data_IF_480380450290
#
_entry.id   IF_480380450290
#
_cell.length_a   1.000
_cell.length_b   1.000
_cell.length_c   1.000
_cell.angle_alpha   90.00
_cell.angle_beta   90.00
_cell.angle_gamma   90.00
#
_symmetry.space_group_name_H-M   'P 1'
#
loop_
_entity.id
_entity.type
_entity.pdbx_description
1 polymer ?
#
# COMPACT_ATOMS: atom_id res chain seq x y z
N UNK A 1 6.10 -13.79 -33.67
CA UNK A 1 6.54 -15.01 -33.48
C UNK A 1 7.19 -14.35 -32.14
N UNK A 2 6.59 -15.49 -31.00
CA UNK A 2 7.47 -15.90 -29.51
C UNK A 2 8.57 -15.92 -29.88
N UNK A 3 9.39 -15.59 -28.93
CA UNK A 3 10.99 -16.48 -28.57
C UNK A 3 10.86 -17.50 -27.40
N UNK A 4 10.47 -18.76 -27.16
CA UNK A 4 10.46 -19.95 -25.95
C UNK A 4 11.20 -19.97 -25.26
N UNK A 5 12.87 -19.55 -25.57
CA UNK A 5 14.24 -19.41 -25.08
C UNK A 5 13.95 -18.32 -24.24
N UNK A 6 13.47 -17.11 -24.17
CA UNK A 6 13.52 -16.20 -23.60
C UNK A 6 11.65 -15.74 -22.75
N UNK A 7 10.65 -16.72 -23.10
CA UNK A 7 9.61 -16.85 -22.09
C UNK A 7 9.42 -17.56 -21.09
N UNK A 8 8.69 -17.66 -20.19
CA UNK A 8 8.32 -18.27 -19.04
C UNK A 8 6.83 -18.41 -18.72
N UNK A 9 6.75 -19.86 -18.13
CA UNK A 9 5.32 -20.19 -17.73
C UNK A 9 5.59 -20.00 -16.04
N UNK A 10 3.92 -19.56 -15.67
CA UNK A 10 3.87 -19.63 -14.22
C UNK A 10 2.53 -20.24 -14.00
N UNK A 11 2.69 -20.89 -13.23
CA UNK A 11 0.83 -21.47 -13.04
C UNK A 11 0.62 -20.64 -11.73
N UNK A 12 -0.78 -20.62 -11.90
CA UNK A 12 -1.58 -19.66 -10.93
C UNK A 12 -2.62 -20.92 -10.66
N UNK A 13 -2.85 -21.03 -9.81
CA UNK A 13 -4.15 -21.59 -9.03
C UNK A 13 -4.73 -23.31 -10.03
N UNK A 14 -3.70 -23.62 -10.60
CA UNK A 14 -4.15 -25.07 -11.33
C UNK A 14 -3.73 -26.57 -10.98
N UNK A 15 -4.60 -27.14 -10.69
CA UNK A 15 -4.42 -28.37 -10.79
C UNK A 15 -3.60 -29.08 -11.71
N UNK A 16 -2.78 -29.85 -11.05
CA UNK A 16 -0.88 -30.23 -11.47
C UNK A 16 -1.04 -30.77 -12.82
N UNK A 17 -2.16 -31.94 -12.94
CA UNK A 17 -2.50 -32.96 -14.30
C UNK A 17 -3.06 -32.46 -15.84
N UNK A 18 -4.19 -31.25 -15.28
CA UNK A 18 -4.12 -30.14 -16.38
C UNK A 18 -3.38 -29.59 -17.07
N UNK A 19 -2.42 -28.33 -15.92
CA UNK A 19 -1.78 -27.45 -15.76
C UNK A 19 0.12 -28.33 -17.03
N UNK A 20 0.14 -29.52 -16.58
CA UNK A 20 1.08 -30.28 -17.30
C UNK A 20 1.49 -30.69 -18.47
N UNK A 21 -0.11 -30.88 -19.08
CA UNK A 21 -0.50 -31.01 -20.95
C UNK A 21 -0.29 -29.76 -21.60
N UNK A 22 -1.07 -28.69 -20.61
CA UNK A 22 -0.76 -26.87 -21.23
C UNK A 22 0.61 -26.56 -21.46
N UNK A 23 1.46 -26.95 -20.69
CA UNK A 23 2.91 -26.08 -20.17
C UNK A 23 3.47 -27.19 -21.79
N UNK A 24 3.13 -28.22 -21.66
CA UNK A 24 4.15 -29.45 -22.98
C UNK A 24 3.95 -28.41 -24.31
N UNK A 25 3.08 -28.05 -24.56
CA UNK A 25 2.58 -27.27 -25.88
C UNK A 25 2.94 -26.04 -25.90
N UNK A 26 3.31 -25.07 -24.66
CA UNK A 26 4.15 -23.95 -24.66
C UNK A 26 5.75 -23.94 -24.83
N UNK A 27 6.59 -25.15 -24.66
CA UNK A 27 7.71 -25.37 -24.37
C UNK A 27 8.62 -24.47 -24.02
N UNK A 28 8.21 -23.60 -22.87
CA UNK A 28 9.04 -22.86 -22.30
C UNK A 28 9.06 -23.23 -20.78
N UNK A 29 10.20 -23.36 -20.13
CA UNK A 29 10.55 -22.98 -18.68
C UNK A 29 9.69 -22.94 -17.86
N UNK A 30 9.05 -23.51 -16.75
CA UNK A 30 8.23 -23.32 -15.79
C UNK A 30 9.37 -22.57 -14.56
N UNK A 31 8.53 -22.01 -14.22
CA UNK A 31 9.32 -20.56 -13.20
C UNK A 31 7.97 -20.53 -12.04
N UNK A 32 8.40 -20.50 -10.94
CA UNK A 32 7.53 -19.38 -9.95
C UNK A 32 7.29 -18.07 -10.30
N UNK A 33 6.19 -17.83 -9.67
CA UNK A 33 5.39 -16.32 -10.32
C UNK A 33 6.58 -15.34 -9.48
N UNK A 34 7.71 -15.00 -10.64
CA UNK A 34 8.72 -13.87 -9.80
C UNK A 34 8.94 -13.21 -10.84
N UNK A 35 7.68 -12.43 -11.58
CA UNK A 35 8.14 -11.62 -12.37
C UNK A 35 7.78 -10.28 -11.40
N UNK A 36 8.39 -8.82 -12.40
CA UNK A 36 8.67 -7.72 -11.57
C UNK A 36 8.00 -7.12 -12.49
N UNK A 37 6.89 -6.40 -12.26
CA UNK A 37 6.16 -5.27 -13.06
C UNK A 37 6.13 -3.62 -12.29
N UNK A 38 7.18 -2.68 -13.08
CA UNK A 38 7.28 -1.81 -12.52
C UNK A 38 8.03 -1.52 -11.36
N UNK A 39 8.93 -2.63 -11.21
CA UNK A 39 9.59 -2.58 -10.02
C UNK A 39 8.31 -3.34 -9.15
N UNK A 40 7.98 -3.82 -9.25
CA UNK A 40 6.86 -4.32 -7.84
C UNK A 40 6.94 -5.42 -8.87
N UNK A 41 7.74 -6.92 -7.28
CA UNK A 41 6.86 -7.78 -7.74
C UNK A 41 6.37 -8.19 -7.36
N UNK A 42 5.59 -9.19 -8.45
CA UNK A 42 4.26 -9.68 -8.03
C UNK A 42 4.02 -10.66 -7.86
N UNK A 43 3.24 -11.30 -6.43
CA UNK A 43 3.27 -11.91 -5.83
C UNK A 43 2.11 -12.76 -5.29
N UNK A 44 1.76 -13.50 -5.13
CA UNK A 44 0.54 -14.22 -4.81
C UNK A 44 0.15 -14.19 -2.97
N UNK A 45 -0.94 -13.51 -2.81
CA UNK A 45 -0.76 -13.17 -1.62
C UNK A 45 -0.30 -12.08 -0.58
N UNK A 46 0.17 -11.89 0.37
CA UNK A 46 0.13 -11.38 1.21
C UNK A 46 1.91 -11.26 1.41
N UNK A 47 2.89 -9.67 1.26
CA UNK A 47 3.81 -9.63 0.71
C UNK A 47 4.26 -9.76 2.02
N UNK A 48 5.47 -10.60 2.37
CA UNK A 48 6.63 -10.74 3.04
C UNK A 48 7.56 -9.83 3.01
N UNK A 49 7.95 -9.75 4.49
CA UNK A 49 8.97 -8.66 4.55
C UNK A 49 10.48 -9.22 3.75
N UNK A 50 10.66 -10.46 4.02
CA UNK A 50 12.14 -11.13 3.36
C UNK A 50 11.73 -11.19 1.69
N UNK A 51 10.48 -10.96 0.92
CA UNK A 51 10.01 -10.39 -0.55
C UNK A 51 10.55 -9.29 -0.72
N UNK A 52 10.46 -8.57 -0.09
CA UNK A 52 10.36 -6.97 0.15
C UNK A 52 12.01 -6.22 0.14
N UNK A 53 12.85 -7.24 0.84
CA UNK A 53 14.55 -6.79 0.84
C UNK A 53 14.89 -6.45 -0.02
N UNK A 54 14.24 -7.10 -1.98
CA UNK A 54 15.10 -6.44 -2.73
C UNK A 54 14.92 -4.84 -2.91
N UNK A 55 13.53 -4.25 -1.93
CA UNK A 55 13.54 -2.78 -2.20
C UNK A 55 14.27 -2.20 -1.37
N UNK A 56 14.35 -2.92 -0.15
CA UNK A 56 15.27 -2.29 1.37
C UNK A 56 17.07 -2.24 1.12
N UNK A 57 17.10 -2.81 -0.22
CA UNK A 57 18.26 -3.17 -0.66
C UNK A 57 19.30 -2.30 -1.54
N UNK A 58 17.43 -1.94 -2.38
CA UNK A 58 17.84 -0.58 -3.63
C UNK A 58 17.89 0.47 -2.86
N UNK A 59 17.17 1.16 -1.83
CA UNK A 59 17.43 2.50 -1.23
C UNK A 59 18.98 2.17 -0.52
N UNK A 60 18.91 1.31 0.21
CA UNK A 60 20.43 1.13 0.64
C UNK A 60 21.36 1.23 -0.50
N UNK A 61 21.57 0.93 -1.81
CA UNK A 61 22.54 0.84 -2.45
C UNK A 61 22.51 2.07 -3.27
N UNK A 62 20.91 2.95 -3.26
CA UNK A 62 21.75 4.57 -3.23
C UNK A 62 21.96 5.42 -2.28
N UNK A 63 22.36 5.12 -1.70
CA UNK A 63 23.44 5.93 -0.52
C UNK A 63 25.00 5.63 -1.25
N UNK A 64 25.59 6.26 -1.63
CA UNK A 64 27.18 6.46 -1.82
C UNK A 64 27.91 6.51 -0.50
N UNK A 65 28.16 5.36 -0.21
CA UNK A 65 28.70 5.44 1.62
C UNK A 65 30.03 6.00 1.37
N UNK A 66 30.68 6.60 0.41
CA UNK A 66 32.19 7.08 0.80
C UNK A 66 31.66 8.99 0.11
N UNK A 67 30.64 8.79 -0.62
CA UNK A 67 30.24 10.72 -0.85
C UNK A 67 29.47 11.07 0.71
N UNK A 68 28.93 10.30 1.44
CA UNK A 68 28.15 10.40 2.48
C UNK A 68 29.28 10.85 3.59
N UNK A 69 30.42 10.83 3.94
CA UNK A 69 31.31 11.22 4.58
C UNK A 69 32.07 12.94 3.67
N UNK A 70 31.66 13.18 2.71
CA UNK A 70 31.98 14.49 2.03
C UNK A 70 30.82 14.90 2.27
N UNK A 71 29.58 14.70 2.58
CA UNK A 71 28.17 15.55 2.91
C UNK A 71 28.03 16.35 4.26
N UNK A 72 28.13 17.70 3.91
CA UNK A 72 27.04 18.03 5.37
C UNK A 72 25.44 17.43 5.71
N UNK A 73 25.63 17.76 7.04
CA UNK A 73 24.00 17.29 7.50
C UNK A 73 23.03 18.21 6.60
N UNK A 74 22.92 19.06 6.38
CA UNK A 74 21.78 19.57 4.80
C UNK A 74 22.24 18.88 3.63
N UNK A 75 23.40 18.85 3.63
CA UNK A 75 23.15 18.28 1.78
C UNK A 75 23.00 16.31 2.57
N UNK A 76 23.19 15.71 3.21
CA UNK A 76 22.41 14.56 3.52
C UNK A 76 20.68 14.51 3.82
N UNK A 77 20.62 15.27 4.60
CA UNK A 77 18.84 15.84 4.91
C UNK A 77 18.35 16.27 3.15
N UNK A 78 19.02 16.88 2.47
CA UNK A 78 17.90 17.12 1.23
C UNK A 78 17.95 15.66 0.59
N UNK A 79 19.09 14.85 0.33
CA UNK A 79 19.48 13.43 -0.21
C UNK A 79 18.08 12.56 0.92
N UNK A 80 17.88 12.43 1.55
CA UNK A 80 16.83 11.86 2.67
C UNK A 80 15.49 12.44 2.04
N UNK A 81 15.19 13.55 2.44
CA UNK A 81 14.15 14.18 1.75
C UNK A 81 13.47 14.19 0.11
N UNK A 82 14.23 14.26 -1.08
CA UNK A 82 14.09 14.03 -2.03
C UNK A 82 14.35 12.87 -3.06
N UNK A 83 15.09 11.96 -2.46
CA UNK A 83 15.82 10.48 -3.23
C UNK A 83 14.90 9.50 -2.16
N UNK A 84 15.40 9.34 -1.07
CA UNK A 84 15.42 8.36 -0.19
C UNK A 84 13.88 7.77 0.00
N UNK A 85 12.69 9.31 0.38
CA UNK A 85 11.87 8.77 0.87
C UNK A 85 10.70 9.07 -0.72
N UNK A 86 11.39 9.29 -1.55
CA UNK A 86 10.74 9.30 -2.63
C UNK A 86 10.98 7.62 -3.48
N UNK A 87 11.86 7.30 -3.44
CA UNK A 87 12.08 5.83 -3.83
C UNK A 87 10.84 4.77 -3.62
N UNK A 88 10.24 4.73 -2.48
CA UNK A 88 9.04 3.85 -2.18
C UNK A 88 7.78 4.23 -2.57
N UNK A 89 7.44 6.07 -2.79
CA UNK A 89 6.57 5.62 -2.99
C UNK A 89 5.55 5.18 -3.90
N UNK A 90 6.15 4.96 -5.30
CA UNK A 90 5.29 3.69 -5.85
C UNK A 90 4.90 2.57 -5.60
N UNK A 91 6.09 1.97 -4.44
CA UNK A 91 5.00 0.22 -3.92
C UNK A 91 3.93 0.91 -2.80
N UNK A 92 4.11 2.11 -1.97
CA UNK A 92 3.57 2.66 -1.07
C UNK A 92 2.18 2.72 -1.77
N UNK A 93 2.12 3.11 -2.93
CA UNK A 93 0.65 3.74 -3.31
C UNK A 93 -0.01 2.58 -3.98
N UNK A 94 0.55 1.24 -4.35
CA UNK A 94 0.33 -0.44 -5.09
C UNK A 94 -0.42 -1.22 -4.08
N UNK A 95 1.02 -0.93 -3.04
CA UNK A 95 0.45 -1.78 -1.61
C UNK A 95 0.70 -1.77 -0.28
N UNK A 96 0.53 -2.11 0.64
CA UNK A 96 0.44 -1.83 2.10
C UNK A 96 1.91 -2.88 2.26
N UNK A 97 3.28 -2.25 2.56
CA UNK A 97 4.49 -3.12 2.98
C UNK A 97 3.91 -3.66 4.38
N UNK A 98 4.69 -5.03 5.06
CA UNK A 98 4.49 -5.10 6.09
C UNK A 98 5.43 -4.00 7.30
N UNK A 99 4.92 -3.59 8.30
CA UNK A 99 5.77 -2.82 9.15
C UNK A 99 6.97 -2.61 9.46
N UNK A 100 7.33 -3.90 9.23
CA UNK A 100 9.03 -4.21 9.39
C UNK A 100 9.93 -3.38 8.00
N UNK A 101 9.44 -4.11 6.79
CA UNK A 101 10.12 -3.53 5.82
C UNK A 101 9.83 -2.18 6.39
N UNK A 102 9.16 -1.19 6.34
CA UNK A 102 9.20 0.34 6.60
C UNK A 102 9.97 0.83 7.61
N UNK A 103 10.23 0.48 8.60
CA UNK A 103 11.19 0.55 9.54
C UNK A 103 12.63 0.40 9.18
N UNK A 104 12.76 -0.79 8.49
CA UNK A 104 14.30 -1.22 7.95
C UNK A 104 14.30 0.09 6.69
N UNK A 105 13.50 0.86 5.76
CA UNK A 105 13.98 2.36 5.00
C UNK A 105 14.40 3.15 5.97
N UNK A 106 13.28 3.68 6.79
CA UNK A 106 13.63 4.35 8.05
C UNK A 106 14.86 4.19 8.81
N UNK A 107 15.08 2.73 9.10
CA UNK A 107 16.37 2.85 9.78
C UNK A 107 17.71 3.45 9.13
N UNK A 108 17.62 3.48 7.55
CA UNK A 108 18.72 3.31 6.40
C UNK A 108 18.45 5.43 6.37
N UNK A 109 17.39 5.60 5.99
CA UNK A 109 17.47 7.14 6.00
C UNK A 109 17.44 7.87 7.34
N UNK A 110 17.03 7.52 8.50
CA UNK A 110 17.93 8.06 9.46
C UNK A 110 19.90 7.81 10.14
N UNK A 111 19.78 6.56 9.60
CA UNK A 111 21.26 6.40 9.58
C UNK A 111 22.00 7.30 8.68
N UNK A 112 21.45 7.30 7.60
CA UNK A 112 22.50 8.34 5.94
C UNK A 112 21.98 9.80 7.27
N UNK A 113 20.78 10.37 7.79
CA UNK A 113 20.88 11.58 8.18
C UNK A 113 21.65 11.78 8.90
N UNK A 114 21.88 11.69 10.01
CA UNK A 114 22.37 11.51 11.33
C UNK A 114 24.30 10.70 11.13
N UNK A 115 24.18 9.87 10.56
CA UNK A 115 25.68 9.05 10.57
C UNK A 115 26.38 9.32 9.39
N UNK A 116 25.50 9.21 8.66
CA UNK A 116 26.40 9.48 6.89
C UNK A 116 26.52 8.22 6.53
N UNK A 117 25.47 6.55 6.98
CA UNK A 117 26.04 5.16 6.68
C UNK A 117 24.55 4.32 6.59
N UNK A 118 24.75 3.74 6.11
CA UNK A 118 23.25 2.70 6.32
C UNK A 118 22.50 2.30 7.51
N UNK A 119 22.99 2.32 8.78
CA UNK A 119 22.63 2.00 9.88
C UNK A 119 23.22 3.40 10.51
N UNK A 120 22.34 3.58 11.41
CA UNK A 120 22.35 4.25 12.90
C UNK A 120 22.54 3.42 14.18
N UNK A 121 23.71 3.69 14.95
CA UNK A 121 23.43 2.75 15.80
C UNK A 121 22.76 3.68 16.99
N UNK A 122 22.52 3.01 18.56
CA UNK A 122 22.08 3.74 19.31
C UNK A 122 22.83 5.07 19.94
N UNK A 123 22.74 6.77 20.19
CA UNK A 123 23.43 7.27 20.40
C UNK A 123 23.33 8.08 19.01
N UNK A 124 23.37 7.95 17.88
CA UNK A 124 24.16 8.22 16.84
C UNK A 124 22.54 9.26 16.66
N UNK A 125 21.86 9.34 16.90
CA UNK A 125 20.49 9.78 16.68
C UNK A 125 20.31 10.99 17.61
N UNK A 126 20.49 12.22 17.04
CA UNK A 126 19.97 13.85 18.40
C UNK A 126 18.45 13.68 18.19
N UNK A 127 18.15 13.47 17.28
CA UNK A 127 16.34 13.99 17.11
C UNK A 127 15.76 12.34 17.36
N UNK A 128 14.35 12.54 17.99
CA UNK A 128 13.23 11.62 17.86
C UNK A 128 13.26 11.82 16.22
N UNK A 129 12.69 10.63 15.77
CA UNK A 129 12.38 10.43 13.75
C UNK A 129 10.91 11.45 13.98
N UNK A 130 10.06 11.09 15.04
CA UNK A 130 8.77 11.21 14.39
C UNK A 130 8.54 12.89 14.51
N UNK A 131 9.48 13.51 15.15
CA UNK A 131 9.62 15.13 15.55
C UNK A 131 10.16 15.26 14.34
N UNK A 132 11.30 15.00 13.40
CA UNK A 132 11.94 14.84 12.64
C UNK A 132 11.05 15.26 11.18
N UNK A 133 10.09 13.93 11.30
CA UNK A 133 9.12 13.92 10.05
C UNK A 133 7.50 14.94 10.21
N UNK A 134 7.93 15.48 11.44
CA UNK A 134 6.41 16.90 11.46
C UNK A 134 7.16 17.45 10.80
N UNK A 135 6.08 18.20 10.24
CA UNK A 135 5.84 19.34 9.26
C UNK A 135 6.99 20.72 9.61
N UNK A 136 7.15 21.11 9.00
CA UNK A 136 8.07 22.58 9.27
C UNK A 136 7.44 23.00 10.26
N UNK A 137 6.12 23.73 9.64
CA UNK A 137 4.91 24.32 10.47
C UNK A 137 4.59 24.21 12.01
N UNK A 138 5.11 22.63 12.57
CA UNK A 138 5.10 22.53 13.37
C UNK A 138 6.02 21.58 14.11
N UNK A 139 7.37 22.49 13.95
CA UNK A 139 8.55 22.34 14.66
C UNK A 139 9.74 21.10 13.90
N UNK A 140 9.05 20.42 13.19
CA UNK A 140 10.00 19.30 12.55
C UNK A 140 10.68 19.71 11.33
N UNK A 141 11.41 18.42 10.67
CA UNK A 141 12.69 18.96 9.03
C UNK A 141 11.16 18.88 7.94
N UNK A 142 10.42 18.35 8.12
CA UNK A 142 9.39 17.67 7.21
C UNK A 142 9.94 16.42 5.89
N UNK A 143 10.31 15.73 6.85
CA UNK A 143 10.62 14.51 6.05
C UNK A 143 9.51 13.47 5.91
N UNK A 144 9.52 12.96 5.15
CA UNK A 144 8.09 12.29 5.03
C UNK A 144 8.10 10.89 5.74
N UNK A 145 7.07 10.81 6.55
CA UNK A 145 6.94 9.68 7.82
C UNK A 145 6.42 8.52 6.71
N UNK A 146 6.78 7.38 6.64
CA UNK A 146 6.34 6.49 5.71
C UNK A 146 5.24 5.59 6.22
N UNK A 147 5.17 5.80 7.23
CA UNK A 147 3.57 4.66 7.90
C UNK A 147 2.64 5.80 7.64
N UNK A 148 2.78 7.36 7.55
CA UNK A 148 1.80 7.93 7.56
C UNK A 148 1.96 8.56 5.78
N UNK A 149 2.50 7.94 5.15
CA UNK A 149 2.78 8.86 3.52
C UNK A 149 1.58 7.06 2.82
N UNK A 150 2.41 6.18 3.32
CA UNK A 150 1.23 4.68 2.74
C UNK A 150 -0.07 4.96 3.22
N UNK A 151 -0.66 5.31 4.86
CA UNK A 151 -2.01 5.55 4.78
C UNK A 151 -2.31 6.86 3.80
N UNK A 152 -1.51 7.87 3.69
CA UNK A 152 -2.73 8.73 2.34
C UNK A 152 -2.57 8.38 1.42
N UNK A 153 -1.77 8.39 0.89
CA UNK A 153 -1.15 7.32 -0.66
C UNK A 153 -2.54 6.16 -1.03
N UNK A 154 -3.17 5.13 -0.19
CA UNK A 154 -3.86 4.25 -0.22
C UNK A 154 -4.88 4.76 -0.03
N UNK A 155 -5.62 5.96 0.25
CA UNK A 155 -7.04 6.29 0.07
C UNK A 155 -7.31 6.62 -1.06
N UNK A 156 -6.39 6.94 -2.29
CA UNK A 156 -6.91 7.13 -3.27
C UNK A 156 -7.76 6.16 -4.17
N UNK A 157 -7.20 4.64 -3.47
CA UNK A 157 -8.06 3.54 -3.89
C UNK A 157 -9.07 3.36 -3.49
N UNK A 158 -9.42 4.00 -2.27
CA UNK A 158 -10.87 4.09 -1.43
C UNK A 158 -11.61 4.76 -1.90
N UNK A 159 -10.92 6.04 -3.07
CA UNK A 159 -12.07 7.14 -3.45
C UNK A 159 -12.16 6.34 -4.85
N UNK A 160 -11.31 5.94 -5.53
CA UNK A 160 -11.74 5.10 -6.87
C UNK A 160 -12.68 3.96 -6.84
N UNK A 161 -12.68 3.53 -6.07
CA UNK A 161 -13.66 1.91 -5.90
C UNK A 161 -14.42 2.95 -5.64
N UNK A 162 -15.24 3.58 -5.31
CA UNK A 162 -16.55 4.63 -4.97
C UNK A 162 -16.81 5.33 -5.94
N UNK A 163 -15.95 6.16 -7.23
CA UNK A 163 -16.14 6.88 -7.77
C UNK A 163 -16.04 6.92 -9.49
N UNK A 164 -15.47 5.60 -9.66
CA UNK A 164 -14.89 4.82 -11.00
C UNK A 164 -15.32 3.44 -11.44
N UNK A 165 -16.01 3.03 -11.54
CA UNK A 165 -17.00 1.54 -11.39
C UNK A 165 -16.21 1.35 -12.58
N UNK A 166 -16.26 2.10 -13.72
CA UNK A 166 -15.37 1.59 -15.77
C UNK A 166 -15.01 1.20 -15.44
N UNK A 167 -13.07 1.10 -14.76
CA UNK A 167 -11.81 1.18 -14.73
C UNK A 167 -11.69 -0.54 -14.52
N UNK A 168 -10.70 -1.08 -15.52
CA UNK A 168 -10.36 -1.99 -15.46
C UNK A 168 -9.66 -2.65 -14.06
N UNK A 169 -10.08 -2.20 -12.89
CA UNK A 169 -10.00 -2.70 -11.45
C UNK A 169 -10.80 -2.19 -10.81
N UNK A 170 -12.11 -2.25 -11.28
CA UNK A 170 -13.30 -2.25 -10.73
C UNK A 170 -13.76 -3.37 -10.46
N UNK A 171 -14.24 -3.55 -9.17
CA UNK A 171 -14.28 -5.58 -8.81
C UNK A 171 -13.38 -6.33 -8.58
N UNK A 172 -12.10 -5.25 -8.30
CA UNK A 172 -11.21 -6.22 -7.76
C UNK A 172 -10.92 -5.99 -6.44
N UNK A 173 -11.17 -7.20 -4.96
CA UNK A 173 -11.26 -6.93 -3.74
C UNK A 173 -9.48 -6.94 -3.62
N UNK A 174 -9.86 -4.94 -2.93
CA UNK A 174 -8.51 -4.10 -2.86
C UNK A 174 -8.87 -4.11 -1.28
N UNK A 175 -8.17 -4.95 -0.67
CA UNK A 175 -7.78 -4.93 0.72
C UNK A 175 -7.49 -3.56 1.68
N UNK A 176 -7.75 -3.18 2.27
CA UNK A 176 -7.54 -1.93 3.39
C UNK A 176 -7.60 -2.13 4.65
N UNK A 177 -6.92 -2.07 5.42
CA UNK A 177 -6.81 -1.68 6.79
C UNK A 177 -7.73 -1.01 7.64
N UNK A 178 -8.60 -1.20 8.90
CA UNK A 178 -9.09 0.02 9.79
C UNK A 178 -8.24 1.14 9.90
N UNK A 179 -7.70 1.50 10.05
CA UNK A 179 -6.69 2.79 9.80
C UNK A 179 -6.91 3.10 8.48
N UNK A 180 -6.09 2.23 7.59
CA UNK A 180 -6.97 3.11 5.95
C UNK A 180 -8.50 3.88 5.66
N UNK A 181 -9.62 2.89 6.46
CA UNK A 181 -10.62 3.06 6.21
C UNK A 181 -11.39 4.37 7.05
N UNK A 182 -10.67 4.51 8.61
CA UNK A 182 -10.90 5.70 9.53
C UNK A 182 -10.47 6.82 8.98
N UNK A 183 -9.29 6.59 8.57
CA UNK A 183 -8.39 8.29 8.03
C UNK A 183 -9.48 8.20 6.78
N UNK A 184 -9.57 7.51 5.65
CA UNK A 184 -10.69 8.08 4.25
C UNK A 184 -12.07 8.86 5.24
N UNK A 185 -12.43 7.43 5.87
CA UNK A 185 -14.03 8.38 6.12
C UNK A 185 -14.12 9.62 7.54
N UNK A 186 -13.03 10.33 7.69
CA UNK A 186 -12.63 11.28 8.57
C UNK A 186 -12.44 12.59 7.46
N UNK A 187 -11.50 11.84 6.35
CA UNK A 187 -11.03 13.06 5.58
C UNK A 187 -12.52 13.52 4.45
N UNK A 188 -13.26 12.45 4.56
CA UNK A 188 -14.29 12.18 3.26
C UNK A 188 -16.24 12.32 3.86
N UNK A 189 -17.18 12.98 2.96
CA UNK A 189 -18.27 13.33 2.99
C UNK A 189 -18.64 12.36 2.22
N UNK A 190 -20.48 11.31 2.32
CA UNK A 190 -20.93 10.87 1.24
C UNK A 190 -22.82 11.45 1.50
N UNK A 191 -22.56 12.17 0.29
CA UNK A 191 -24.03 12.75 0.32
C UNK A 191 -25.12 11.67 -0.67
N UNK A 192 -25.87 11.41 -0.10
CA UNK A 192 -27.29 10.34 -1.03
C UNK A 192 -27.78 11.28 -1.37
N UNK A 193 -27.91 10.43 -2.81
CA UNK A 193 -28.47 11.24 -4.16
C UNK A 193 -29.56 10.47 -4.60
N UNK A 194 -29.69 9.58 -5.23
CA UNK A 194 -30.73 8.01 -5.37
C UNK A 194 -29.96 6.95 -4.73
N UNK A 195 -29.24 7.18 -3.99
CA UNK A 195 -28.29 5.84 -3.05
C UNK A 195 -28.23 4.65 -4.25
N UNK A 196 -28.03 4.56 -5.19
CA UNK A 196 -27.55 3.56 -5.96
C UNK A 196 -26.06 2.68 -5.92
N UNK A 197 -25.56 3.71 -5.47
CA UNK A 197 -23.87 3.74 -5.36
C UNK A 197 -23.38 3.89 -3.77
N UNK A 198 -24.02 3.93 -3.44
CA UNK A 198 -23.85 3.98 -1.85
C UNK A 198 -24.05 2.58 -0.88
N UNK A 199 -23.03 2.09 -0.70
CA UNK A 199 -22.99 0.71 0.74
C UNK A 199 -24.22 0.92 1.63
N UNK A 200 -25.06 0.39 1.76
CA UNK A 200 -26.10 0.70 2.76
C UNK A 200 -25.63 0.44 4.29
N UNK A 201 -24.77 -0.40 4.83
CA UNK A 201 -24.10 -1.14 5.96
C UNK A 201 -23.05 -0.34 6.17
N UNK A 202 -22.03 0.19 5.57
CA UNK A 202 -20.44 0.50 5.78
C UNK A 202 -19.76 1.54 4.92
N UNK A 203 -20.82 2.66 4.65
CA UNK A 203 -21.16 3.89 4.58
C UNK A 203 -21.43 4.87 5.06
N UNK A 204 -20.91 6.04 5.55
CA UNK A 204 -21.47 7.16 6.39
C UNK A 204 -22.33 8.13 5.61
N UNK A 205 -23.89 7.61 5.41
CA UNK A 205 -24.75 8.16 4.94
C UNK A 205 -25.78 8.61 5.65
N UNK A 206 -26.04 8.39 6.57
CA UNK A 206 -26.74 9.19 8.00
C UNK A 206 -26.17 10.19 9.27
N UNK A 207 -26.11 11.09 8.74
CA UNK A 207 -25.73 12.25 9.45
C UNK A 207 -24.34 11.86 9.26
N UNK A 208 -23.47 11.33 8.76
CA UNK A 208 -21.57 11.49 8.03
C UNK A 208 -21.41 10.01 9.44
N UNK A 209 -22.76 9.36 9.50
CA UNK A 209 -22.21 7.51 10.41
C UNK A 209 -22.73 6.79 9.53
N UNK A 210 -22.22 5.59 9.85
CA UNK A 210 -22.75 4.12 9.28
C UNK A 210 -23.41 3.76 10.00
N UNK A 211 -24.37 2.75 9.69
CA UNK A 211 -25.20 1.78 10.13
C UNK A 211 -24.36 0.90 10.90
N UNK A 212 -23.11 0.47 10.58
CA UNK A 212 -21.71 -0.26 11.67
C UNK A 212 -21.67 0.09 12.36
N UNK A 213 -21.46 1.75 12.61
CA UNK A 213 -21.24 2.44 13.90
C UNK A 213 -22.31 2.44 14.99
N UNK A 214 -23.83 3.28 14.16
CA UNK A 214 -24.58 3.16 14.77
C UNK A 214 -25.55 2.03 15.83
N UNK A 215 -25.12 0.76 15.14
CA UNK A 215 -25.56 -0.58 15.29
C UNK A 215 -24.57 -1.70 14.89
N UNK A 216 -24.09 -1.57 15.74
CA UNK A 216 -22.40 -2.60 15.63
C UNK A 216 -22.98 -4.33 15.93
N UNK A 217 -24.04 -4.19 16.67
CA UNK A 217 -24.95 -5.62 16.70
C UNK A 217 -25.26 -6.29 15.79
N UNK A 218 -26.46 -5.51 15.42
CA UNK A 218 -27.42 -5.26 14.45
C UNK A 218 -26.16 -6.14 12.94
N UNK A 219 -25.32 -5.00 12.97
CA UNK A 219 -24.30 -5.33 11.64
C UNK A 219 -23.65 -6.88 11.61
N UNK A 220 -23.53 -6.93 13.26
CA UNK A 220 -22.34 -8.28 13.25
C UNK A 220 -23.49 -9.10 13.22
N UNK A 221 -24.90 -9.68 12.97
CA UNK A 221 -25.86 -10.14 12.52
C UNK A 221 -26.11 -10.74 11.29
N UNK A 222 -26.09 -10.01 10.21
CA UNK A 222 -25.87 -9.64 9.05
C UNK A 222 -24.96 -10.77 8.25
N UNK A 223 -25.51 -11.34 7.33
CA UNK A 223 -24.04 -12.06 6.37
C UNK A 223 -23.51 -11.22 5.80
N UNK A 224 -22.01 -11.33 5.43
CA UNK A 224 -20.78 -10.24 4.80
C UNK A 224 -21.69 -10.17 3.79
N UNK A 225 -21.85 -11.19 2.82
CA UNK A 225 -21.74 -11.01 1.39
C UNK A 225 -23.10 -9.64 1.43
N UNK A 226 -24.35 -9.95 2.18
CA UNK A 226 -25.16 -9.12 2.25
C UNK A 226 -25.09 -7.50 2.72
N UNK A 227 -23.43 -7.41 3.81
CA UNK A 227 -22.93 -6.24 4.15
C UNK A 227 -22.34 -5.28 2.78
N UNK A 228 -21.64 -6.38 2.06
CA UNK A 228 -21.30 -5.72 0.91
C UNK A 228 -21.33 -5.14 -0.56
N UNK A 229 -22.85 -5.92 -0.75
CA UNK A 229 -23.20 -5.85 -2.15
C UNK A 229 -24.62 -4.72 -1.91
N UNK A 230 -25.38 -4.50 -0.72
CA UNK A 230 -26.55 -3.72 -0.67
C UNK A 230 -26.56 -2.30 -0.78
N UNK A 231 -27.01 -1.84 -1.75
CA UNK A 231 -27.11 -0.95 -2.13
C UNK A 231 -28.04 0.18 -0.68
N UNK A 232 -28.26 1.53 -0.78
CA UNK A 232 -28.50 2.32 0.05
C UNK A 232 -30.32 2.56 -0.50
N UNK A 233 -30.38 2.65 -1.82
CA UNK A 233 -31.14 2.39 -2.33
C UNK A 233 -32.40 1.08 -2.45
N UNK A 234 -31.51 0.01 -2.44
CA UNK A 234 -32.23 -1.42 -2.41
C UNK A 234 -32.67 -1.23 -0.36
N UNK A 235 -31.53 -0.83 0.08
CA UNK A 235 -32.35 -0.53 1.49
C UNK A 235 -33.23 -0.21 1.93
N UNK A 236 -33.54 1.28 1.70
CA UNK A 236 -34.42 1.86 1.74
C UNK A 236 -36.16 1.82 1.01
N UNK A 237 -35.59 0.82 -0.66
CA UNK A 237 -37.04 0.26 -0.97
C UNK A 237 -37.75 -0.88 -0.27
N UNK A 238 -37.31 -1.42 0.97
CA UNK A 238 -37.59 -2.83 1.30
C UNK A 238 -38.67 -2.69 2.11
N UNK A 239 -39.85 -2.74 1.14
CA UNK A 239 -41.00 -2.95 1.46
C UNK A 239 -41.32 -3.45 0.34
N UNK A 240 -41.13 -4.80 -0.31
CA UNK A 240 -41.75 -5.47 -1.28
C UNK A 240 -41.05 -7.49 -1.12
#
# INVERSE_FOLDING_TARGET
>A
MVNYAKSSASLLHCDTDEATTALAHLGCPIVDLSITYLGIPLIIGQRTAAQLQPLVDGIAGRLPTWKAHLMNKTGRFAMVKSVLSAIPVHQLLAYAPPKKTLRQIEKIERGFLWAGRGAANGGHCHVNWRRVCRPISHGGLGVQDLERARLALRLRWLWFSRTDQERAWSGLDLQFSAEEKALFFASTATTLRNGSTAHFWEDRWINGQSICEIAPALYNCIPKRRRRIRTVAEGLQGHS
#
